data_IF_216610273548
#
_entry.id   IF_216610273548
#
_cell.length_a   1.000
_cell.length_b   1.000
_cell.length_c   1.000
_cell.angle_alpha   90.00
_cell.angle_beta   90.00
_cell.angle_gamma   90.00
#
_symmetry.space_group_name_H-M   'P 1'
#
loop_
_entity.id
_entity.type
_entity.pdbx_description
1 polymer ?
#
# COMPACT_ATOMS: atom_id res chain seq x y z
N UNK A 1 8.11 -6.62 -9.28
CA UNK A 1 8.94 -5.32 -8.90
C UNK A 1 9.90 -5.86 -8.06
N UNK A 2 11.26 -5.18 -8.37
CA UNK A 2 12.40 -5.34 -6.89
C UNK A 2 12.37 -5.01 -5.87
N UNK A 3 13.02 -5.30 -4.91
CA UNK A 3 12.95 -4.25 -3.78
C UNK A 3 13.38 -2.61 -3.91
N UNK A 4 14.68 -2.28 -4.45
CA UNK A 4 15.09 -0.66 -4.64
C UNK A 4 14.29 -0.45 -5.24
N UNK A 5 13.34 -0.97 -6.26
CA UNK A 5 12.00 0.03 -6.79
C UNK A 5 10.95 -0.20 -6.12
N UNK A 6 10.57 -0.75 -5.16
CA UNK A 6 9.97 -1.03 -4.24
C UNK A 6 9.65 0.23 -3.01
N UNK A 7 11.35 0.41 -2.46
CA UNK A 7 11.78 1.32 -1.55
C UNK A 7 11.79 2.99 -2.48
N UNK A 8 12.13 3.07 -3.52
CA UNK A 8 12.31 4.16 -4.50
C UNK A 8 10.61 4.61 -3.93
N UNK A 9 9.90 3.73 -4.49
CA UNK A 9 8.71 4.34 -4.13
C UNK A 9 8.10 4.98 -2.96
N UNK A 10 8.34 4.27 -1.97
CA UNK A 10 8.01 4.58 -0.63
C UNK A 10 8.91 5.79 -0.17
N UNK A 11 10.14 5.94 -0.41
CA UNK A 11 11.21 6.49 0.92
C UNK A 11 11.88 7.58 -0.46
N UNK A 12 12.79 8.69 0.51
CA UNK A 12 13.17 9.03 -0.47
C UNK A 12 14.65 8.73 -0.41
N UNK A 13 14.77 9.08 -1.61
CA UNK A 13 16.35 8.79 -2.66
C UNK A 13 17.75 8.65 -1.81
N UNK A 14 17.82 9.78 -0.65
CA UNK A 14 19.03 10.41 0.07
C UNK A 14 19.08 9.08 1.44
N UNK A 15 17.73 8.76 1.52
CA UNK A 15 17.89 7.72 2.83
C UNK A 15 17.95 6.01 2.17
N UNK A 16 17.52 5.67 1.17
CA UNK A 16 18.03 4.44 0.69
C UNK A 16 19.29 4.00 0.44
N UNK A 17 20.21 4.52 -0.04
CA UNK A 17 21.24 4.99 -0.53
C UNK A 17 22.31 4.50 0.87
N UNK A 18 21.38 5.12 2.24
CA UNK A 18 22.54 4.96 3.28
C UNK A 18 21.75 3.91 4.32
N UNK A 19 21.15 2.76 3.85
CA UNK A 19 20.34 2.07 5.14
C UNK A 19 20.86 0.65 4.67
N UNK A 20 21.58 0.07 5.17
CA UNK A 20 21.54 -1.33 5.70
C UNK A 20 19.87 -2.01 6.07
N UNK A 21 19.18 -2.05 4.91
CA UNK A 21 17.98 -2.55 5.57
C UNK A 21 18.38 -3.88 5.56
N UNK A 22 17.13 -4.64 6.92
CA UNK A 22 16.87 -5.99 7.32
C UNK A 22 15.69 -6.49 6.76
N UNK A 23 16.48 -8.18 6.83
CA UNK A 23 15.48 -8.72 6.31
C UNK A 23 13.90 -8.62 6.52
N UNK A 24 13.64 -8.16 7.65
CA UNK A 24 12.09 -7.55 8.12
C UNK A 24 11.82 -6.13 7.62
N UNK A 25 12.73 -5.15 7.33
CA UNK A 25 12.54 -3.90 6.82
C UNK A 25 12.00 -4.71 5.51
N UNK A 26 12.51 -5.00 4.53
CA UNK A 26 12.30 -5.58 3.24
C UNK A 26 11.17 -6.17 3.05
N UNK A 27 10.64 -6.93 4.26
CA UNK A 27 9.63 -7.58 4.19
C UNK A 27 8.63 -6.56 4.38
N UNK A 28 8.35 -5.71 5.47
CA UNK A 28 7.38 -4.80 5.55
C UNK A 28 7.43 -3.55 4.50
N UNK A 29 8.21 -3.39 3.94
CA UNK A 29 8.18 -2.48 2.72
C UNK A 29 7.57 -3.20 1.62
N UNK A 30 8.05 -4.37 1.31
CA UNK A 30 6.89 -5.61 0.19
C UNK A 30 5.64 -5.86 0.59
N UNK A 31 5.18 -5.43 1.97
CA UNK A 31 3.46 -5.38 1.98
C UNK A 31 3.23 -4.53 2.02
N UNK A 32 3.59 -3.53 2.34
CA UNK A 32 3.68 -2.34 2.23
C UNK A 32 2.41 -1.76 0.75
N UNK A 33 3.67 -1.80 0.02
CA UNK A 33 3.35 -2.17 -1.47
C UNK A 33 2.64 -2.74 -1.98
N UNK A 34 2.59 -3.65 -1.62
CA UNK A 34 1.54 -5.18 -2.01
C UNK A 34 0.24 -4.76 -1.17
N UNK A 35 -0.18 -4.30 -0.15
CA UNK A 35 -1.57 -3.93 0.04
C UNK A 35 -1.86 -2.15 -0.55
N UNK A 36 -0.70 -1.67 -0.91
CA UNK A 36 -1.31 -0.07 -1.59
C UNK A 36 -1.76 -0.62 -2.67
N UNK A 37 -1.26 -1.62 -3.87
CA UNK A 37 -1.77 -2.10 -4.82
C UNK A 37 -2.73 -2.82 -4.70
N UNK A 38 -3.11 -3.66 -4.36
CA UNK A 38 -4.56 -4.55 -3.60
C UNK A 38 -5.62 -3.54 -3.40
N UNK A 39 -5.06 -2.23 -2.52
CA UNK A 39 -6.09 -1.21 -2.51
C UNK A 39 -6.50 -0.23 -3.96
N UNK A 40 -5.51 0.01 -4.69
CA UNK A 40 -5.79 0.27 -6.55
C UNK A 40 -6.49 -0.64 -6.92
N UNK A 41 -6.06 -1.49 -6.92
CA UNK A 41 -7.08 -2.68 -7.54
C UNK A 41 -8.36 -2.91 -7.37
N UNK A 42 -8.72 -2.74 -5.93
CA UNK A 42 -9.78 -2.83 -5.24
C UNK A 42 -10.96 -1.76 -6.37
N UNK A 43 -10.42 -1.06 -6.27
CA UNK A 43 -11.00 0.76 -6.62
C UNK A 43 -11.12 0.59 -8.42
N UNK A 44 -10.13 0.24 -8.90
CA UNK A 44 -10.69 0.43 -10.29
C UNK A 44 -11.65 -0.75 -10.49
N UNK A 45 -11.59 -2.22 -9.82
CA UNK A 45 -12.93 -3.08 -9.91
C UNK A 45 -14.26 -2.78 -9.46
N UNK A 46 -14.36 -2.14 -8.46
CA UNK A 46 -15.17 -1.20 -8.57
C UNK A 46 -15.79 -0.32 -9.55
N UNK A 47 -15.06 0.98 -9.89
CA UNK A 47 -15.12 1.48 -11.20
C UNK A 47 -15.62 0.86 -12.52
N UNK A 48 -15.34 -0.12 -12.83
CA UNK A 48 -15.54 -0.70 -13.92
C UNK A 48 -16.50 -1.87 -13.62
N UNK A 49 -16.87 -1.92 -12.43
CA UNK A 49 -18.09 -3.54 -12.14
C UNK A 49 -19.19 -2.82 -12.63
N UNK A 50 -19.78 -4.01 -14.14
CA UNK A 50 -20.96 -3.54 -14.54
C UNK A 50 -22.27 -4.53 -13.95
N UNK A 51 -21.76 -5.60 -13.25
CA UNK A 51 -22.80 -6.29 -12.80
C UNK A 51 -23.03 -5.77 -11.05
N UNK A 52 -24.98 -5.43 -10.73
CA UNK A 52 -25.05 -5.41 -9.82
C UNK A 52 -24.94 -6.10 -8.58
N UNK A 53 -25.09 -7.67 -8.67
CA UNK A 53 -24.79 -8.66 -7.98
C UNK A 53 -23.73 -8.73 -7.02
N UNK A 54 -22.54 -7.96 -7.80
CA UNK A 54 -21.22 -8.05 -7.38
C UNK A 54 -20.57 -6.68 -6.40
N UNK A 55 -22.04 -6.12 -6.09
CA UNK A 55 -21.65 -4.63 -5.77
C UNK A 55 -21.01 -4.89 -4.48
N UNK A 56 -22.07 -5.34 -3.44
CA UNK A 56 -21.71 -5.44 -2.13
C UNK A 56 -20.13 -6.40 -1.81
N UNK A 57 -20.11 -7.49 -2.72
CA UNK A 57 -18.35 -7.94 -2.48
C UNK A 57 -17.46 -7.19 -3.06
N UNK A 58 -17.40 -6.18 -4.24
CA UNK A 58 -16.32 -4.96 -4.48
C UNK A 58 -16.35 -4.17 -3.40
N UNK A 59 -17.15 -3.65 -2.67
CA UNK A 59 -17.45 -2.82 -1.68
C UNK A 59 -16.62 -3.50 -0.22
N UNK A 60 -17.10 -4.90 0.15
CA UNK A 60 -15.80 -5.86 1.42
C UNK A 60 -14.92 -5.65 0.93
N UNK A 61 -14.38 -6.07 -0.38
CA UNK A 61 -13.00 -6.60 -1.06
C UNK A 61 -11.99 -4.81 -0.75
N UNK A 62 -12.56 -3.86 -1.30
CA UNK A 62 -12.34 -2.74 -1.39
C UNK A 62 -12.00 -1.75 0.59
N UNK A 63 -12.91 -1.99 1.44
CA UNK A 63 -12.29 -1.76 2.46
C UNK A 63 -11.76 -3.10 3.41
N UNK A 64 -11.78 -3.81 2.70
CA UNK A 64 -10.67 -5.03 3.27
C UNK A 64 -9.35 -4.49 2.92
N UNK A 65 -8.57 -3.92 1.92
CA UNK A 65 -7.63 -3.74 0.80
C UNK A 65 -7.32 -2.48 1.80
N UNK A 66 -8.17 -1.12 2.01
CA UNK A 66 -7.84 -0.21 2.40
C UNK A 66 -7.65 -0.53 4.28
N UNK A 67 -8.24 -1.24 4.91
CA UNK A 67 -7.69 -1.49 6.46
C UNK A 67 -6.63 -1.82 6.31
N UNK A 68 -6.42 -3.20 5.33
CA UNK A 68 -4.85 -3.29 5.29
C UNK A 68 -3.70 -2.43 5.08
N UNK A 69 -4.01 -1.56 3.98
CA UNK A 69 -2.98 -0.36 3.81
C UNK A 69 -2.91 0.27 4.44
N UNK A 70 -3.78 0.94 5.56
CA UNK A 70 -3.93 1.54 6.73
C UNK A 70 -2.92 0.98 7.88
N UNK A 71 -3.38 0.06 8.04
CA UNK A 71 -2.39 -0.43 8.75
C UNK A 71 -0.92 -0.28 8.86
N UNK A 72 -0.49 -0.58 7.71
CA UNK A 72 0.89 -0.73 7.35
C UNK A 72 1.26 0.86 7.32
N UNK A 73 0.75 1.62 6.87
CA UNK A 73 1.16 3.07 6.43
C UNK A 73 1.13 4.24 8.47
N UNK A 74 -0.02 3.22 9.43
CA UNK A 74 0.10 3.55 10.68
C UNK A 74 1.70 2.77 11.18
N UNK A 75 1.90 1.59 10.59
CA UNK A 75 3.47 0.69 11.09
C UNK A 75 4.30 1.91 10.53
N UNK A 76 4.60 2.08 9.44
CA UNK A 76 5.28 3.26 9.02
C UNK A 76 5.44 4.39 9.80
N UNK A 77 4.15 4.78 9.89
CA UNK A 77 4.35 6.15 10.96
C UNK A 77 4.91 6.28 12.62
N UNK A 78 4.45 5.12 13.02
CA UNK A 78 5.25 4.34 14.54
C UNK A 78 6.31 4.15 14.36
N UNK A 79 7.06 3.80 12.91
CA UNK A 79 8.47 3.35 12.96
C UNK A 79 9.03 4.65 12.87
N UNK A 80 8.42 6.09 12.61
CA UNK A 80 9.30 7.52 11.97
C UNK A 80 9.68 7.54 10.90
N UNK A 81 8.80 6.28 10.13
CA UNK A 81 9.26 6.67 8.41
C UNK A 81 8.23 7.33 7.94
N UNK A 82 8.45 8.20 6.71
CA UNK A 82 7.69 9.24 6.07
C UNK A 82 7.63 8.77 5.35
N UNK A 83 6.49 8.56 4.71
CA UNK A 83 6.24 7.78 3.15
C UNK A 83 5.26 8.52 2.44
N UNK A 84 6.00 8.67 1.05
CA UNK A 84 5.79 10.18 0.27
C UNK A 84 4.27 9.86 -0.59
N UNK A 85 3.96 8.60 -0.71
CA UNK A 85 2.32 8.27 -0.95
C UNK A 85 1.61 8.66 -0.03
N UNK A 86 1.00 9.27 0.45
CA UNK A 86 0.06 9.14 1.82
C UNK A 86 -1.37 8.91 1.46
N UNK A 87 -1.75 8.81 2.97
CA UNK A 87 -3.36 8.08 2.56
C UNK A 87 -4.51 8.02 1.50
N UNK A 88 -4.77 6.61 1.19
CA UNK A 88 -6.26 6.27 0.43
C UNK A 88 -6.81 8.06 0.52
N UNK A 89 -7.78 8.69 -0.57
CA UNK A 89 -8.44 9.42 -0.63
C UNK A 89 -9.74 8.53 -0.83
N UNK A 90 -10.26 8.66 0.26
CA UNK A 90 -12.10 8.36 0.49
C UNK A 90 -12.39 8.65 -1.04
N UNK A 91 -13.25 8.60 -1.75
CA UNK A 91 -13.57 8.92 -3.09
C UNK A 91 -15.29 9.36 -2.74
#
# INVERSE_FOLDING_TARGET
>A
MNLNQILNRWLDRSVVEQLQISSEEAQFFTELDLSHREWVLAQERLNYLVDPELIDHAIFVLEAAEKKYSFYLRKAKEKGIRIKIPYPQAV
#
